data_IF_021210958572
#
_entry.id   IF_021210958572
#
_cell.length_a   1.000
_cell.length_b   1.000
_cell.length_c   1.000
_cell.angle_alpha   90.00
_cell.angle_beta   90.00
_cell.angle_gamma   90.00
#
_symmetry.space_group_name_H-M   'P 1'
#
loop_
_entity.id
_entity.type
_entity.pdbx_description
1 polymer ?
#
# COMPACT_ATOMS: atom_id res chain seq x y z
N UNK A 1 16.64 24.65 8.38
CA UNK A 1 15.97 23.84 9.38
C UNK A 1 15.27 22.83 9.66
N UNK A 2 15.98 21.54 9.35
CA UNK A 2 15.25 20.16 8.76
C UNK A 2 14.31 19.70 9.42
N UNK A 3 13.09 19.67 9.48
CA UNK A 3 12.10 18.93 9.84
C UNK A 3 12.39 17.62 10.68
N UNK A 4 12.00 17.22 11.82
CA UNK A 4 12.58 15.74 12.02
C UNK A 4 11.77 15.04 11.36
N UNK A 5 12.15 14.28 10.52
CA UNK A 5 11.33 13.27 10.04
C UNK A 5 12.14 12.50 11.19
N UNK A 6 10.49 11.34 11.20
CA UNK A 6 10.74 9.94 11.85
C UNK A 6 11.82 8.90 11.67
N UNK A 7 12.67 8.68 12.63
CA UNK A 7 13.81 8.18 12.29
C UNK A 7 13.06 6.50 11.46
N UNK A 8 13.80 6.28 10.40
CA UNK A 8 13.44 4.61 9.94
C UNK A 8 14.13 3.86 10.50
N UNK A 9 13.18 3.02 10.39
CA UNK A 9 13.26 1.12 11.09
C UNK A 9 14.53 0.54 10.06
N UNK A 10 15.76 0.04 10.09
CA UNK A 10 16.38 -0.86 9.05
C UNK A 10 16.64 -2.37 9.17
N UNK A 11 15.54 -2.92 10.40
CA UNK A 11 15.35 -3.95 10.68
C UNK A 11 15.02 -4.86 9.31
N UNK A 12 14.96 -5.98 8.97
CA UNK A 12 14.46 -6.33 7.93
C UNK A 12 12.75 -7.07 7.72
N UNK A 13 12.51 -6.79 6.60
CA UNK A 13 11.26 -7.03 6.40
C UNK A 13 11.14 -8.92 5.29
N UNK A 14 10.89 -9.67 6.74
CA UNK A 14 10.48 -10.87 6.63
C UNK A 14 9.17 -11.19 5.55
N UNK A 15 9.41 -12.59 5.29
CA UNK A 15 7.78 -13.24 5.16
C UNK A 15 6.87 -13.05 5.79
N UNK A 16 6.99 -13.29 7.52
CA UNK A 16 6.02 -13.31 8.34
C UNK A 16 5.10 -11.67 8.37
N UNK A 17 6.27 -10.53 8.19
CA UNK A 17 5.91 -9.35 8.03
C UNK A 17 4.73 -9.35 6.76
N UNK A 18 5.01 -9.78 5.45
CA UNK A 18 3.92 -9.74 4.52
C UNK A 18 3.05 -10.69 4.73
N UNK A 19 2.98 -12.10 5.30
CA UNK A 19 1.75 -12.26 5.91
C UNK A 19 1.10 -11.36 6.97
N UNK A 20 1.63 -10.92 8.08
CA UNK A 20 0.64 -9.85 8.63
C UNK A 20 0.21 -8.36 7.76
N UNK A 21 1.26 -7.98 6.99
CA UNK A 21 0.18 -7.09 6.50
C UNK A 21 -0.63 -7.46 5.26
N UNK A 22 -0.38 -8.91 4.84
CA UNK A 22 -2.26 -9.82 3.96
C UNK A 22 -3.12 -9.90 4.90
N UNK A 23 -2.90 -10.19 6.15
CA UNK A 23 -4.24 -9.96 7.01
C UNK A 23 -4.79 -9.05 7.25
N UNK A 24 -4.19 -7.87 7.59
CA UNK A 24 -4.22 -6.35 7.67
C UNK A 24 -5.03 -5.96 6.71
N UNK A 25 -4.71 -6.52 5.33
CA UNK A 25 -5.43 -5.93 4.15
C UNK A 25 -6.59 -6.79 4.09
N UNK A 26 -6.59 -7.73 4.53
CA UNK A 26 -7.68 -8.68 4.41
C UNK A 26 -9.25 -8.27 5.32
N UNK A 27 -8.68 -7.69 6.52
CA UNK A 27 -9.56 -7.00 7.26
C UNK A 27 -10.54 -5.99 6.91
N UNK A 28 -9.23 -5.18 6.17
CA UNK A 28 -9.67 -3.81 5.60
C UNK A 28 -10.29 -4.26 4.10
N UNK A 29 -10.24 -5.12 3.51
CA UNK A 29 -11.11 -5.91 1.98
C UNK A 29 -12.58 -5.90 3.09
N UNK A 30 -12.56 -6.88 3.77
CA UNK A 30 -13.93 -7.22 4.40
C UNK A 30 -14.82 -5.80 5.17
N UNK A 31 -14.23 -4.99 5.87
CA UNK A 31 -14.88 -3.57 5.45
C UNK A 31 -15.07 -2.89 4.87
N UNK A 32 -14.24 -3.44 3.46
CA UNK A 32 -14.62 -1.79 2.38
C UNK A 32 -15.83 -2.70 1.88
N UNK A 33 -15.70 -4.13 1.69
CA UNK A 33 -17.20 -5.24 1.06
C UNK A 33 -18.47 -5.08 1.51
N UNK A 34 -18.02 -5.33 3.04
CA UNK A 34 -19.48 -5.31 4.19
C UNK A 34 -20.75 -4.66 3.57
N UNK A 35 -21.82 -4.84 3.54
CA UNK A 35 -23.28 -4.64 2.84
C UNK A 35 -23.22 -2.71 2.77
N UNK A 36 -23.25 -1.97 3.78
CA UNK A 36 -23.13 -0.69 3.78
C UNK A 36 -22.25 -0.08 3.30
N UNK A 37 -21.03 -1.03 2.81
CA UNK A 37 -19.72 -0.22 1.85
C UNK A 37 -19.89 -0.35 0.55
N UNK A 38 -19.50 -1.39 -0.09
CA UNK A 38 -19.16 -1.85 -1.48
C UNK A 38 -19.12 -3.01 -1.67
N UNK A 39 -20.39 -3.55 -1.54
CA UNK A 39 -20.92 -5.08 -1.63
C UNK A 39 -20.15 -5.68 -3.23
N UNK A 40 -20.28 -5.17 -4.04
CA UNK A 40 -20.20 -5.37 -5.14
C UNK A 40 -18.47 -5.84 -5.99
N UNK A 41 -17.65 -5.11 -4.89
CA UNK A 41 -16.56 -5.75 -5.08
C UNK A 41 -15.85 -6.72 -3.93
N UNK A 42 -16.69 -7.84 -3.58
CA UNK A 42 -16.81 -8.71 -2.56
C UNK A 42 -15.49 -10.14 -3.22
N UNK A 43 -16.44 -10.23 -4.34
CA UNK A 43 -15.63 -10.94 -5.34
C UNK A 43 -14.64 -10.49 -6.00
N UNK A 44 -13.74 -9.29 -6.27
CA UNK A 44 -13.01 -8.74 -7.16
C UNK A 44 -11.76 -8.40 -6.41
N UNK A 45 -11.28 -8.80 -5.17
CA UNK A 45 -9.93 -8.99 -4.82
C UNK A 45 -8.68 -9.70 -6.21
N UNK A 46 -8.13 -9.02 -6.38
CA UNK A 46 -7.62 -9.27 -7.56
C UNK A 46 -5.95 -9.54 -7.21
N UNK A 47 -5.59 -8.84 -6.63
CA UNK A 47 -3.93 -8.79 -5.84
C UNK A 47 -3.82 -7.60 -4.40
N UNK A 48 -2.75 -7.87 -3.66
CA UNK A 48 -2.47 -7.11 -2.45
C UNK A 48 -0.82 -6.89 -2.39
N UNK A 49 -0.13 -5.82 -2.62
CA UNK A 49 1.24 -5.22 -2.85
C UNK A 49 1.69 -4.26 -1.82
N UNK A 50 2.84 -4.85 -1.12
CA UNK A 50 3.43 -3.61 -0.83
C UNK A 50 3.99 -3.00 -1.92
N UNK A 51 4.05 -1.33 -1.33
CA UNK A 51 4.43 -0.43 -2.33
C UNK A 51 5.43 0.39 -1.90
N UNK A 52 6.37 1.29 -2.74
CA UNK A 52 7.18 2.16 -2.04
C UNK A 52 8.03 1.96 -0.96
N UNK A 53 8.47 2.55 0.31
CA UNK A 53 9.77 2.69 0.48
C UNK A 53 10.00 0.98 1.51
N UNK A 54 8.89 0.18 1.89
CA UNK A 54 8.53 -0.33 2.21
C UNK A 54 9.26 -1.76 1.18
N UNK A 55 8.35 -1.66 0.01
CA UNK A 55 8.75 -2.44 -0.70
C UNK A 55 10.46 -2.28 -1.64
N UNK A 56 10.87 -1.25 -1.52
CA UNK A 56 12.22 -0.99 -2.25
C UNK A 56 13.31 -1.65 -0.53
N UNK A 57 12.49 -1.33 0.31
CA UNK A 57 13.52 -1.65 1.26
C UNK A 57 13.67 -3.23 1.82
N UNK A 58 12.14 -3.77 1.80
CA UNK A 58 12.48 -5.48 1.49
C UNK A 58 13.19 -5.82 0.37
N UNK A 59 13.32 -5.18 -0.98
CA UNK A 59 13.99 -5.79 -1.86
C UNK A 59 15.45 -5.70 -1.48
N UNK A 60 16.31 -4.29 -1.33
CA UNK A 60 17.69 -3.85 -0.81
C UNK A 60 17.81 -3.80 0.64
N UNK A 61 17.54 -3.92 0.91
CA UNK A 61 17.51 -2.98 2.95
C UNK A 61 18.22 -1.79 3.02
N UNK A 62 18.21 -1.14 2.06
CA UNK A 62 18.98 0.15 2.14
C UNK A 62 18.11 1.21 2.53
N UNK A 63 16.92 1.50 2.58
CA UNK A 63 16.00 2.70 2.18
C UNK A 63 15.57 2.94 3.63
N UNK A 64 15.56 1.71 4.56
CA UNK A 64 14.63 1.64 6.08
C UNK A 64 12.95 1.98 5.69
N UNK A 65 12.49 1.50 6.71
CA UNK A 65 11.38 1.25 7.00
C UNK A 65 10.61 2.78 7.94
N UNK A 66 9.88 3.51 6.88
CA UNK A 66 9.11 4.67 7.71
C UNK A 66 7.40 4.37 8.53
N UNK A 67 6.91 3.97 7.09
CA UNK A 67 5.69 2.96 6.98
C UNK A 67 5.35 2.11 6.02
N UNK A 68 4.10 1.71 5.91
CA UNK A 68 4.02 0.38 4.89
C UNK A 68 3.05 0.82 4.44
N UNK A 69 3.29 1.18 2.72
CA UNK A 69 2.12 1.36 1.96
C UNK A 69 0.89 -0.26 1.57
N UNK A 70 0.78 -0.31 1.79
CA UNK A 70 -0.44 -1.69 1.43
C UNK A 70 -1.40 -1.12 0.28
N UNK A 71 -1.15 -1.71 -1.07
CA UNK A 71 -2.47 -1.55 -1.75
C UNK A 71 -2.95 -3.03 -2.05
N UNK A 72 -4.23 -3.18 -2.34
CA UNK A 72 -5.41 -3.85 -2.47
C UNK A 72 -6.10 -3.45 -3.95
N UNK A 73 -5.95 -4.22 -5.13
CA UNK A 73 -6.06 -4.51 -6.12
C UNK A 73 -7.66 -5.18 -6.43
N UNK A 74 -8.42 -4.13 -7.30
CA UNK A 74 -10.05 -5.39 -7.64
C UNK A 74 -9.79 -5.30 -9.33
N UNK A 75 -10.55 -6.19 -9.35
CA UNK A 75 -10.90 -6.12 -10.91
C UNK A 75 -12.10 -4.65 -11.38
N UNK A 76 -11.92 -4.49 -12.39
CA UNK A 76 -12.83 -3.14 -12.76
C UNK A 76 -13.98 -3.62 -12.88
N UNK A 77 -15.05 -2.56 -12.44
CA UNK A 77 -16.43 -2.77 -12.69
C UNK A 77 -17.05 -1.86 -14.07
N UNK A 78 -17.21 -2.93 -15.50
CA UNK A 78 -18.24 -2.00 -15.71
C UNK A 78 -18.99 -1.04 -16.12
N UNK A 79 -18.59 0.20 -16.19
CA UNK A 79 -19.70 1.66 -16.23
C UNK A 79 -19.49 1.86 -14.44
N UNK A 80 -18.62 1.24 -13.42
CA UNK A 80 -18.20 2.00 -12.61
C UNK A 80 -17.36 2.01 -11.74
N UNK A 81 -16.95 3.61 -11.89
CA UNK A 81 -15.75 4.33 -11.27
C UNK A 81 -15.34 3.50 -9.92
N UNK A 82 -14.07 3.54 -9.79
CA UNK A 82 -13.31 3.23 -8.81
C UNK A 82 -13.38 4.28 -7.62
N UNK A 83 -13.89 4.10 -6.59
CA UNK A 83 -13.33 5.13 -5.33
C UNK A 83 -11.93 6.12 -6.05
N UNK A 84 -12.36 7.53 -5.53
CA UNK A 84 -10.97 7.98 -6.13
C UNK A 84 -9.97 8.04 -5.01
N UNK A 85 -10.45 8.37 -3.81
CA UNK A 85 -9.92 8.44 -2.56
C UNK A 85 -9.94 7.42 -1.63
N UNK A 86 -9.56 6.55 -0.94
CA UNK A 86 -9.79 5.80 0.31
C UNK A 86 -8.31 5.29 0.58
N UNK A 87 -7.62 6.28 1.50
CA UNK A 87 -6.66 5.85 2.46
C UNK A 87 -7.11 5.84 3.77
N UNK A 88 -6.76 4.50 4.25
CA UNK A 88 -7.23 4.46 5.57
C UNK A 88 -5.60 3.91 6.34
N UNK A 89 -5.59 4.57 7.68
CA UNK A 89 -3.84 4.37 8.08
C UNK A 89 -4.01 3.56 9.26
N UNK A 90 -3.83 2.48 10.05
CA UNK A 90 -3.81 1.49 10.29
C UNK A 90 -2.32 1.36 11.49
N UNK A 91 -2.62 0.56 12.33
CA UNK A 91 -1.26 0.28 13.49
C UNK A 91 -0.57 -1.22 13.18
N UNK A 92 0.31 -1.45 12.43
CA UNK A 92 0.67 -2.75 12.12
C UNK A 92 1.11 -3.63 13.34
N UNK A 93 1.40 -2.76 14.57
CA UNK A 93 1.72 -3.12 16.05
C UNK A 93 2.86 -3.64 16.17
N UNK A 94 2.70 -4.07 17.65
CA UNK A 94 4.72 -4.14 17.92
C UNK A 94 5.28 -4.99 17.19
N UNK A 95 6.49 -4.39 16.87
CA UNK A 95 7.40 -5.00 15.70
C UNK A 95 9.09 -4.40 16.05
N UNK A 96 10.01 -4.92 15.68
CA UNK A 96 11.26 -4.92 15.33
C UNK A 96 11.10 -3.25 14.77
N UNK A 97 10.17 -3.16 14.08
CA UNK A 97 10.52 -1.46 13.18
C UNK A 97 10.32 -0.56 13.97
N UNK A 98 9.11 -0.36 15.50
CA UNK A 98 9.56 -0.01 16.05
C UNK A 98 8.16 0.82 16.07
N UNK A 99 7.59 2.16 16.29
CA UNK A 99 6.48 3.05 16.60
C UNK A 99 6.81 4.56 16.17
N UNK A 100 5.71 4.80 14.98
CA UNK A 100 6.05 6.21 13.98
C UNK A 100 5.94 7.39 15.71
N UNK A 101 6.99 8.24 15.74
CA UNK A 101 6.93 9.36 16.80
C UNK A 101 6.23 10.63 15.66
N UNK A 102 5.46 11.90 16.38
CA UNK A 102 5.27 12.32 15.67
C UNK A 102 5.61 14.09 16.57
N UNK A 103 5.99 14.76 14.93
CA UNK A 103 6.32 16.36 16.15
C UNK A 103 4.85 16.72 16.06
N UNK A 104 4.36 17.42 17.23
CA UNK A 104 2.81 17.73 17.09
C UNK A 104 3.40 19.42 17.12
N UNK A 105 3.90 20.41 17.54
CA UNK A 105 4.70 21.25 17.07
C UNK A 105 4.85 21.42 15.44
N UNK A 106 4.83 20.54 14.51
CA UNK A 106 5.67 20.41 13.05
C UNK A 106 3.95 20.37 12.32
N UNK A 107 2.86 20.14 12.88
CA UNK A 107 1.23 20.26 12.39
C UNK A 107 0.98 21.54 11.74
N UNK A 108 0.90 21.50 10.69
CA UNK A 108 0.90 23.00 9.88
C UNK A 108 -0.69 23.27 10.03
N UNK A 109 -1.87 22.60 10.64
CA UNK A 109 -2.77 23.29 10.82
C UNK A 109 -3.69 21.76 11.98
N UNK A 110 -4.85 22.01 12.57
CA UNK A 110 -5.78 21.22 13.17
C UNK A 110 -6.29 19.72 13.20
N UNK A 111 -6.55 19.51 11.71
CA UNK A 111 -6.54 18.49 10.97
C UNK A 111 -5.41 17.58 11.14
N UNK A 112 -4.51 18.25 10.51
CA UNK A 112 -2.99 17.46 10.71
C UNK A 112 -2.50 17.02 12.23
N UNK A 113 -2.70 18.09 13.08
CA UNK A 113 -2.61 17.46 14.15
C UNK A 113 -3.37 16.49 14.96
N UNK A 114 -4.77 16.94 14.58
CA UNK A 114 -5.46 15.73 15.07
C UNK A 114 -5.07 14.50 14.17
N UNK A 115 -4.45 13.97 13.09
CA UNK A 115 -3.95 12.96 13.03
C UNK A 115 -3.07 12.31 13.61
N UNK A 116 -1.80 13.12 13.35
CA UNK A 116 -0.75 12.89 14.59
C UNK A 116 -1.31 12.81 15.73
N UNK A 117 -1.85 12.98 16.32
CA UNK A 117 -2.94 12.14 17.38
C UNK A 117 -3.36 11.26 17.63
N UNK A 118 -3.75 11.03 16.91
CA UNK A 118 -4.39 9.57 16.49
C UNK A 118 -3.69 8.10 15.94
N UNK A 119 -2.24 8.82 15.27
CA UNK A 119 -0.94 8.08 14.99
C UNK A 119 -0.13 7.69 16.19
N UNK A 120 -0.18 8.48 17.09
CA UNK A 120 0.71 8.10 18.21
C UNK A 120 0.14 7.27 19.40
N UNK A 121 -1.06 6.92 18.97
CA UNK A 121 -1.50 5.89 19.92
C UNK A 121 -0.93 4.48 19.27
N UNK A 122 -0.51 4.48 17.92
CA UNK A 122 0.03 3.40 16.90
C UNK A 122 1.04 2.63 17.89
N UNK A 123 1.17 1.39 18.18
CA UNK A 123 2.04 0.79 18.99
C UNK A 123 3.03 0.19 17.95
N UNK A 124 2.90 -0.06 16.79
CA UNK A 124 3.89 -0.06 15.80
C UNK A 124 3.93 0.75 14.98
N UNK A 125 4.23 0.32 13.60
CA UNK A 125 4.48 1.29 12.26
C UNK A 125 3.57 1.85 11.56
N UNK A 126 3.17 2.87 11.30
CA UNK A 126 1.52 2.79 10.49
C UNK A 126 1.68 2.05 9.30
N UNK A 127 0.53 1.50 9.14
CA UNK A 127 0.57 0.72 7.55
C UNK A 127 -0.94 2.11 6.56
N UNK A 128 -0.07 2.20 5.59
CA UNK A 128 -1.28 3.39 4.81
C UNK A 128 -1.86 1.92 3.65
N UNK A 129 -3.42 2.38 4.37
CA UNK A 129 -4.18 0.91 3.36
C UNK A 129 -4.51 2.13 2.23
N UNK A 130 -4.32 1.69 0.85
CA UNK A 130 -4.97 1.88 -0.25
C UNK A 130 -5.71 1.38 -1.32
N UNK A 131 -5.97 1.68 -2.34
CA UNK A 131 -6.68 1.03 -2.94
C UNK A 131 -7.13 1.13 -5.02
N UNK A 132 -7.32 0.39 -5.58
CA UNK A 132 -6.74 0.89 -6.85
C UNK A 132 -8.16 -0.80 -8.06
N UNK A 133 -8.60 0.20 -9.15
CA UNK A 133 -9.17 -1.07 -9.53
C UNK A 133 -7.87 -1.39 -10.62
N UNK A 134 -7.92 -2.39 -11.45
CA UNK A 134 -7.32 -2.98 -12.59
C UNK A 134 -8.12 -3.15 -13.74
N UNK A 135 -8.09 -3.12 -14.96
CA UNK A 135 -8.70 -3.47 -16.10
C UNK A 135 -8.77 -4.97 -16.26
N UNK A 136 -9.10 -5.82 -15.48
CA UNK A 136 -9.53 -7.21 -15.43
C UNK A 136 -10.02 -7.90 -15.26
N UNK A 137 -11.00 -9.16 -15.25
CA UNK A 137 -11.66 -9.94 -15.37
C UNK A 137 -11.40 -10.05 -13.56
N UNK A 138 -12.80 -10.06 -12.73
CA UNK A 138 -12.81 -11.35 -11.52
C UNK A 138 -12.27 -12.17 -11.48
N UNK A 139 -12.18 -13.09 -12.41
CA UNK A 139 -11.26 -14.55 -12.60
C UNK A 139 -9.89 -14.91 -13.40
N UNK A 140 -9.45 -13.45 -13.66
CA UNK A 140 -7.99 -13.03 -14.27
C UNK A 140 -6.89 -13.76 -13.78
N UNK A 141 -6.34 -14.75 -14.33
CA UNK A 141 -5.57 -15.35 -13.86
C UNK A 141 -3.81 -14.95 -13.50
N UNK A 142 -3.49 -15.22 -12.16
CA UNK A 142 -2.59 -14.24 -11.60
C UNK A 142 -1.30 -13.69 -13.12
N UNK A 143 -1.06 -14.45 -13.63
CA UNK A 143 -0.60 -14.12 -14.54
C UNK A 143 -0.65 -12.70 -15.55
N UNK A 144 -2.39 -12.36 -15.91
CA UNK A 144 -3.25 -11.45 -16.68
C UNK A 144 -3.13 -10.50 -15.53
N UNK A 145 -3.82 -10.33 -14.14
CA UNK A 145 -3.15 -9.30 -13.06
C UNK A 145 -2.09 -8.92 -13.03
N UNK A 146 -0.57 -9.51 -12.94
CA UNK A 146 0.75 -8.92 -12.95
C UNK A 146 0.75 -8.01 -13.87
N UNK A 147 0.61 -8.52 -15.63
CA UNK A 147 0.58 -7.69 -16.65
C UNK A 147 -0.39 -6.42 -16.59
N UNK A 148 -1.13 -6.98 -15.85
CA UNK A 148 -2.43 -5.14 -15.79
C UNK A 148 -2.07 -4.19 -14.58
N UNK A 149 -1.00 -4.83 -13.64
CA UNK A 149 -0.43 -4.26 -12.58
C UNK A 149 0.52 -3.53 -13.04
N UNK A 150 1.85 -4.31 -13.93
CA UNK A 150 2.72 -3.78 -14.77
C UNK A 150 2.59 -2.54 -15.56
N UNK A 151 1.45 -2.80 -16.53
CA UNK A 151 0.70 -1.63 -17.65
C UNK A 151 0.68 -0.59 -17.28
N UNK A 152 -0.29 -0.46 -15.55
CA UNK A 152 -0.97 0.63 -14.77
C UNK A 152 0.46 1.34 -14.54
N UNK A 153 1.45 0.83 -13.76
CA UNK A 153 2.70 1.44 -13.53
C UNK A 153 3.44 1.79 -14.83
N UNK A 154 3.67 1.32 -15.64
CA UNK A 154 4.26 2.13 -16.43
C UNK A 154 3.84 3.18 -17.24
N UNK A 155 2.17 3.24 -17.42
CA UNK A 155 1.64 4.57 -17.83
C UNK A 155 1.80 5.49 -16.86
N UNK A 156 1.58 4.76 -15.81
CA UNK A 156 1.86 6.07 -14.73
C UNK A 156 3.32 6.92 -14.70
N UNK A 157 4.40 5.75 -15.00
CA UNK A 157 5.95 6.14 -15.01
C UNK A 157 6.11 7.05 -16.10
N UNK A 158 5.26 6.81 -17.48
CA UNK A 158 4.94 7.53 -18.43
C UNK A 158 3.85 9.03 -18.58
N UNK A 159 3.46 8.96 -17.38
CA UNK A 159 2.55 10.27 -16.92
C UNK A 159 3.09 11.82 -17.11
N UNK A 160 2.62 12.47 -17.65
CA UNK A 160 3.51 13.66 -17.60
C UNK A 160 1.98 14.81 -17.31
N UNK A 161 1.11 14.41 -16.79
CA UNK A 161 0.40 15.15 -16.12
C UNK A 161 0.69 16.31 -15.01
N UNK A 162 0.08 17.30 -14.86
CA UNK A 162 0.27 18.26 -13.88
C UNK A 162 0.27 17.89 -12.48
N UNK A 163 -0.51 16.57 -12.41
CA UNK A 163 -0.94 16.37 -10.98
C UNK A 163 -0.59 14.57 -11.24
N UNK A 164 0.50 14.16 -10.75
CA UNK A 164 1.07 12.56 -11.42
C UNK A 164 0.34 11.64 -10.43
N UNK A 165 -0.59 10.91 -11.14
CA UNK A 165 -1.24 9.82 -10.85
C UNK A 165 -0.33 8.83 -10.01
N UNK A 166 -1.20 7.87 -8.50
CA UNK A 166 -0.38 6.80 -7.84
C UNK A 166 0.47 6.59 -8.27
N UNK A 167 0.04 5.52 -9.42
CA UNK A 167 1.11 4.77 -10.84
C UNK A 167 2.00 5.24 -10.51
N UNK A 168 2.25 6.66 -10.95
CA UNK A 168 3.19 7.62 -11.10
C UNK A 168 4.48 7.68 -9.79
N UNK A 169 4.01 7.36 -8.67
CA UNK A 169 4.95 7.56 -7.66
C UNK A 169 5.26 5.92 -7.12
N UNK A 170 4.23 5.00 -7.29
CA UNK A 170 4.31 3.77 -6.82
C UNK A 170 5.19 3.06 -8.22
N UNK A 171 5.64 3.41 -9.26
CA UNK A 171 6.79 3.06 -10.47
C UNK A 171 7.90 3.14 -10.23
N UNK A 172 7.96 4.35 -9.42
CA UNK A 172 9.42 5.01 -8.89
C UNK A 172 10.20 4.27 -8.07
N UNK A 173 9.25 3.09 -7.69
CA UNK A 173 10.09 2.13 -6.21
C UNK A 173 9.59 0.93 -6.79
N UNK A 174 10.39 -0.10 -5.48
CA UNK A 174 9.83 -1.67 -5.73
C UNK A 174 8.01 -1.38 -5.53
N UNK A 175 7.22 -2.60 -6.11
CA UNK A 175 6.37 -3.48 -5.81
C UNK A 175 6.53 -4.37 -5.65
N UNK A 176 5.84 -5.15 -4.29
CA UNK A 176 6.19 -6.65 -3.98
C UNK A 176 5.06 -7.64 -3.55
N UNK A 177 4.33 -8.53 -4.70
CA UNK A 177 3.23 -9.08 -4.19
C UNK A 177 3.50 -9.67 -2.92
N UNK A 178 2.06 -9.37 -1.93
CA UNK A 178 1.63 -10.08 -0.86
C UNK A 178 0.55 -11.00 -0.82
N UNK A 179 -0.55 -10.59 -1.67
CA UNK A 179 -1.63 -11.88 -2.21
C UNK A 179 -1.84 -11.76 -3.74
N UNK A 180 -1.92 -13.00 -4.16
CA UNK A 180 -2.20 -14.24 -3.76
C UNK A 180 -0.82 -14.85 -3.03
N UNK A 181 -1.27 -15.72 -1.93
CA UNK A 181 -0.17 -16.15 -0.99
C UNK A 181 1.09 -16.91 -1.53
N UNK A 182 0.71 -17.92 -2.53
CA UNK A 182 1.51 -18.57 -3.21
C UNK A 182 2.46 -17.69 -4.33
N UNK A 183 2.30 -16.41 -4.25
CA UNK A 183 2.91 -15.38 -5.04
C UNK A 183 3.74 -14.03 -3.95
N UNK A 184 3.51 -14.20 -2.61
CA UNK A 184 3.93 -13.65 -1.83
C UNK A 184 5.38 -13.43 -1.54
N UNK A 185 5.74 -12.04 -1.79
CA UNK A 185 7.09 -11.60 -1.49
C UNK A 185 8.01 -11.68 -3.42
N UNK A 186 6.88 -11.80 -3.95
CA UNK A 186 7.76 -11.90 -5.49
C UNK A 186 7.93 -10.53 -5.97
N UNK A 187 8.84 -10.05 -6.20
CA UNK A 187 9.16 -8.79 -6.87
C UNK A 187 8.27 -8.17 -8.24
N UNK A 188 7.32 -7.50 -8.25
CA UNK A 188 6.45 -7.48 -9.54
C UNK A 188 6.95 -6.19 -10.48
N UNK A 189 7.71 -5.32 -9.59
CA UNK A 189 8.19 -4.23 -10.01
C UNK A 189 9.23 -3.50 -9.82
N UNK A 190 10.54 -3.07 -10.20
CA UNK A 190 10.44 -3.12 -11.51
C UNK A 190 10.33 -4.65 -12.05
N UNK A 191 10.21 -4.60 -13.63
CA UNK A 191 11.13 -6.27 -14.13
C UNK A 191 12.28 -5.91 -13.72
N UNK A 192 12.60 -7.76 -13.24
CA UNK A 192 14.01 -8.08 -13.19
C UNK A 192 14.18 -7.73 -14.58
N UNK A 193 15.29 -7.68 -14.95
CA UNK A 193 16.20 -7.41 -16.29
C UNK A 193 16.09 -9.18 -16.71
#
# INVERSE_FOLDING_TARGET
MSSKKTKRSYAEVTAEHLDRLSAIAGEDHEFFTRPDGRPEFAGRRVAVVLAQGGASHFLDGQGGVKDFDVWTFYAALPGVAFPAKRNRHVDFGPSEFGRQRYDFAAAKNQAELGRFRRWDQFRGRRVDLLMRDLPVQPDATPRQVVQALRDWLKAGAASAARRPPSSYYLAQKAVVMIDPKRRRGEVVWPATR
#
